data_IF_919102086369
#
_entry.id   IF_919102086369
#
_cell.length_a   1.000
_cell.length_b   1.000
_cell.length_c   1.000
_cell.angle_alpha   90.00
_cell.angle_beta   90.00
_cell.angle_gamma   90.00
#
_symmetry.space_group_name_H-M   'P 1'
#
loop_
_entity.id
_entity.type
_entity.pdbx_description
1 polymer ?
#
# COMPACT_ATOMS: atom_id res chain seq x y z
N UNK A 1 -6.16 26.66 11.22
CA UNK A 1 -7.04 25.13 10.89
C UNK A 1 -6.74 25.21 9.44
N UNK A 2 -7.48 26.50 8.32
CA UNK A 2 -7.31 26.59 7.03
C UNK A 2 -5.76 26.02 6.21
N UNK A 3 -4.39 26.28 7.60
CA UNK A 3 -3.43 25.74 6.82
C UNK A 3 -2.79 24.28 7.29
N UNK A 4 -3.80 23.95 7.67
CA UNK A 4 -3.75 22.50 7.85
C UNK A 4 -4.29 21.18 6.88
N UNK A 5 -5.52 22.37 6.60
CA UNK A 5 -6.41 21.52 5.42
C UNK A 5 -5.39 21.65 4.17
N UNK A 6 -5.11 23.12 3.95
CA UNK A 6 -4.64 23.42 2.73
C UNK A 6 -3.05 22.27 2.87
N UNK A 7 -2.51 22.07 3.88
CA UNK A 7 -1.25 21.73 3.48
C UNK A 7 -1.49 19.96 3.65
N UNK A 8 -2.76 19.46 3.99
CA UNK A 8 -3.34 18.25 3.80
C UNK A 8 -3.54 17.91 1.91
N UNK A 9 -3.99 18.97 1.39
CA UNK A 9 -5.15 18.72 0.11
C UNK A 9 -3.24 19.22 -0.73
N UNK A 10 -2.21 19.90 -0.68
CA UNK A 10 -0.95 20.29 -1.35
C UNK A 10 -0.55 18.75 -1.30
N UNK A 11 -0.19 18.32 -0.14
CA UNK A 11 0.40 16.54 0.02
C UNK A 11 -0.27 15.80 -0.41
N UNK A 12 -1.69 15.66 -0.31
CA UNK A 12 -2.09 14.78 -0.93
C UNK A 12 -2.25 14.73 -2.92
N UNK A 13 -2.36 15.69 -3.49
CA UNK A 13 -2.10 16.14 -4.67
C UNK A 13 -0.90 16.22 -5.18
N UNK A 14 0.34 16.68 -3.98
CA UNK A 14 1.73 16.27 -4.69
C UNK A 14 1.78 14.95 -4.18
N UNK A 15 1.67 13.83 -3.33
CA UNK A 15 1.80 12.64 -3.67
C UNK A 15 1.34 11.67 -4.62
N UNK A 16 -0.02 12.21 -4.88
CA UNK A 16 -0.51 11.53 -5.97
C UNK A 16 0.10 11.48 -7.77
N UNK A 17 0.32 12.84 -7.59
CA UNK A 17 1.00 13.27 -8.86
C UNK A 17 2.43 12.35 -8.98
N UNK A 18 3.08 12.65 -7.73
CA UNK A 18 4.31 12.19 -7.63
C UNK A 18 4.63 10.72 -7.47
N UNK A 19 3.55 10.21 -7.39
CA UNK A 19 3.15 8.99 -7.93
C UNK A 19 3.40 8.31 -9.24
N UNK A 20 2.39 9.20 -10.11
CA UNK A 20 1.86 8.96 -11.71
C UNK A 20 3.47 9.44 -11.99
N UNK A 21 4.13 10.29 -11.66
CA UNK A 21 5.45 10.55 -12.38
C UNK A 21 6.65 9.99 -12.28
N UNK A 22 6.52 9.92 -10.79
CA UNK A 22 7.74 8.17 -10.79
C UNK A 22 7.50 7.10 -11.58
N UNK A 23 6.08 6.63 -11.33
CA UNK A 23 5.96 5.20 -12.40
C UNK A 23 6.42 5.76 -14.00
N UNK A 24 5.60 6.98 -14.90
CA UNK A 24 5.92 6.74 -15.61
C UNK A 24 7.41 6.85 -16.65
N UNK A 25 8.14 8.01 -15.54
CA UNK A 25 8.95 8.84 -15.85
C UNK A 25 10.39 8.47 -15.28
N UNK A 26 10.52 8.09 -14.01
CA UNK A 26 11.30 7.61 -13.66
C UNK A 26 11.78 5.92 -13.22
N UNK A 27 11.04 5.06 -13.62
CA UNK A 27 11.51 4.08 -13.12
C UNK A 27 10.91 3.02 -14.45
N UNK A 28 10.00 3.31 -15.76
CA UNK A 28 9.99 3.13 -17.02
C UNK A 28 11.18 2.11 -17.46
N UNK A 29 12.23 2.43 -17.35
CA UNK A 29 13.37 1.69 -17.87
C UNK A 29 13.78 0.16 -16.53
N UNK A 30 13.56 0.56 -15.69
CA UNK A 30 13.99 -0.34 -14.52
C UNK A 30 12.81 -1.79 -14.04
N UNK A 31 11.36 -1.29 -14.73
CA UNK A 31 10.54 -2.54 -14.56
C UNK A 31 10.84 -3.54 -15.21
N UNK A 32 10.93 -3.74 -16.51
CA UNK A 32 11.54 -4.83 -17.38
C UNK A 32 12.52 -5.59 -16.94
N UNK A 33 13.82 -4.76 -16.05
CA UNK A 33 14.45 -5.20 -15.63
C UNK A 33 14.54 -6.27 -14.07
N UNK A 34 13.27 -5.96 -13.42
CA UNK A 34 12.96 -5.85 -12.12
C UNK A 34 11.94 -7.14 -12.12
N UNK A 35 10.67 -7.20 -13.27
CA UNK A 35 9.81 -8.03 -13.62
C UNK A 35 11.38 -9.32 -14.55
N UNK A 36 12.40 -9.14 -15.05
CA UNK A 36 13.27 -10.29 -15.21
C UNK A 36 13.36 -11.36 -14.23
N UNK A 37 13.97 -10.11 -13.16
CA UNK A 37 14.55 -10.62 -11.69
C UNK A 37 13.80 -11.40 -10.98
N UNK A 38 12.17 -10.70 -10.88
CA UNK A 38 11.62 -11.86 -10.34
C UNK A 38 10.91 -13.26 -11.00
N UNK A 39 10.92 -12.84 -12.66
CA UNK A 39 10.77 -14.41 -13.28
C UNK A 39 11.71 -15.41 -12.70
N UNK A 40 13.01 -15.02 -12.91
CA UNK A 40 14.40 -15.62 -12.52
C UNK A 40 13.80 -16.11 -11.39
N UNK A 41 13.81 -15.90 -10.22
CA UNK A 41 13.39 -15.92 -8.97
C UNK A 41 12.59 -16.61 -8.80
N UNK A 42 11.05 -16.59 -9.69
CA UNK A 42 10.24 -17.47 -9.68
C UNK A 42 10.41 -18.94 -10.22
N UNK A 43 11.36 -19.13 -11.34
CA UNK A 43 11.55 -19.88 -12.23
C UNK A 43 12.46 -21.19 -11.07
N UNK A 44 13.19 -20.18 -10.36
CA UNK A 44 14.12 -21.37 -9.34
C UNK A 44 13.45 -21.59 -7.61
N UNK A 45 12.37 -20.63 -7.23
CA UNK A 45 11.54 -21.38 -6.52
C UNK A 45 10.65 -22.04 -6.19
N UNK A 46 9.67 -21.53 -6.90
CA UNK A 46 8.71 -22.00 -7.15
C UNK A 46 8.03 -22.78 -8.75
N UNK A 47 7.69 -24.00 -8.41
CA UNK A 47 7.22 -24.76 -9.59
C UNK A 47 5.44 -24.91 -9.00
N UNK A 48 5.25 -24.15 -7.59
CA UNK A 48 4.00 -24.01 -7.73
C UNK A 48 2.82 -22.95 -8.30
N UNK A 49 2.51 -23.22 -9.58
CA UNK A 49 1.84 -22.76 -10.31
C UNK A 49 0.49 -21.54 -9.67
N UNK A 50 -0.38 -22.91 -8.70
CA UNK A 50 -1.28 -22.39 -7.89
C UNK A 50 -1.72 -21.05 -6.79
N UNK A 51 -0.12 -21.34 -6.15
CA UNK A 51 -0.10 -19.72 -5.35
C UNK A 51 -0.13 -18.11 -6.61
N UNK A 52 0.50 -18.43 -7.36
CA UNK A 52 0.46 -17.29 -7.96
C UNK A 52 -0.72 -17.11 -8.86
N UNK A 53 -1.52 -17.77 -9.14
CA UNK A 53 -3.40 -17.60 -9.42
C UNK A 53 -4.03 -17.30 -8.41
N UNK A 54 -4.00 -17.91 -7.46
CA UNK A 54 -4.43 -17.84 -6.16
C UNK A 54 -4.56 -15.93 -5.93
N UNK A 55 -3.27 -15.53 -5.75
CA UNK A 55 -2.80 -14.06 -5.12
C UNK A 55 -3.46 -13.05 -6.48
N UNK A 56 -3.28 -13.67 -7.57
CA UNK A 56 -3.59 -12.70 -8.63
C UNK A 56 -5.30 -12.57 -8.54
N UNK A 57 -6.23 -13.62 -8.44
CA UNK A 57 -7.14 -13.73 -8.25
C UNK A 57 -7.74 -12.48 -6.94
N UNK A 58 -7.03 -12.85 -5.57
CA UNK A 58 -7.64 -11.93 -4.56
C UNK A 58 -6.90 -10.51 -4.86
N UNK A 59 -5.95 -10.23 -5.91
CA UNK A 59 -6.16 -8.75 -6.03
C UNK A 59 -7.17 -7.89 -7.02
N UNK A 60 -7.03 -8.70 -7.94
CA UNK A 60 -8.26 -8.28 -8.84
C UNK A 60 -9.58 -8.00 -8.20
N UNK A 61 -9.79 -9.16 -6.98
CA UNK A 61 -11.14 -8.62 -6.47
C UNK A 61 -10.84 -7.59 -5.64
N UNK A 62 -9.77 -7.91 -4.82
CA UNK A 62 -10.13 -6.46 -3.90
C UNK A 62 -10.07 -5.25 -5.16
N UNK A 63 -9.37 -4.77 -6.41
CA UNK A 63 -9.54 -3.88 -7.16
C UNK A 63 -10.61 -3.64 -7.34
N UNK A 64 -11.32 -4.88 -8.33
CA UNK A 64 -12.94 -4.57 -8.31
C UNK A 64 -13.64 -4.20 -7.50
N UNK A 65 -14.16 -4.84 -6.12
CA UNK A 65 -14.66 -4.35 -4.91
C UNK A 65 -14.32 -2.57 -4.64
N UNK A 66 -12.96 -2.52 -4.52
CA UNK A 66 -12.72 -1.10 -4.14
C UNK A 66 -13.39 -0.42 -5.51
N UNK A 67 -13.10 -0.56 -6.77
CA UNK A 67 -14.01 0.43 -8.01
C UNK A 67 -14.82 0.71 -7.61
N UNK A 68 -15.87 -0.34 -7.16
CA UNK A 68 -17.48 -0.06 -7.10
C UNK A 68 -17.56 0.71 -5.40
N UNK A 69 -16.80 0.47 -4.80
CA UNK A 69 -16.95 1.17 -3.56
C UNK A 69 -16.74 2.97 -3.72
N UNK A 70 -15.58 3.55 -4.95
CA UNK A 70 -15.63 4.31 -5.23
C UNK A 70 -16.88 4.80 -5.67
N UNK A 71 -17.23 4.35 -7.18
CA UNK A 71 -18.18 4.69 -7.71
C UNK A 71 -19.48 5.07 -6.89
N UNK A 72 -20.08 4.01 -6.11
CA UNK A 72 -20.65 3.86 -4.77
C UNK A 72 -21.17 5.07 -3.76
N UNK A 73 -19.53 5.41 -3.38
CA UNK A 73 -19.22 6.84 -2.66
C UNK A 73 -19.80 8.10 -3.52
N UNK A 74 -19.34 8.20 -4.74
CA UNK A 74 -19.32 9.06 -5.97
C UNK A 74 -20.95 9.06 -5.99
N UNK A 75 -21.73 7.94 -6.68
CA UNK A 75 -22.77 8.52 -6.37
C UNK A 75 -23.80 9.06 -5.58
N UNK A 76 -23.50 8.21 -3.89
CA UNK A 76 -23.72 9.02 -2.53
C UNK A 76 -23.56 10.48 -2.04
N UNK A 77 -22.60 10.90 -2.57
CA UNK A 77 -21.69 11.95 -2.57
C UNK A 77 -22.07 13.26 -3.77
N UNK A 78 -22.97 12.62 -4.75
CA UNK A 78 -23.78 13.70 -5.69
C UNK A 78 -25.20 13.59 -4.79
N UNK A 79 -25.83 12.27 -4.44
CA UNK A 79 -27.68 12.86 -4.22
C UNK A 79 -27.73 13.88 -2.85
N UNK A 80 -26.34 13.60 -1.85
CA UNK A 80 -26.27 14.24 -0.50
C UNK A 80 -26.31 15.74 -0.94
N UNK A 81 -25.21 15.93 -1.91
CA UNK A 81 -24.64 17.25 -1.49
C UNK A 81 -25.22 18.38 -2.83
N UNK A 82 -25.70 17.65 -4.14
CA UNK A 82 -26.71 18.11 -4.86
C UNK A 82 -25.68 19.35 -5.82
N UNK A 83 -24.42 18.95 -5.95
CA UNK A 83 -23.81 20.32 -6.74
C UNK A 83 -23.31 20.31 -7.61
N UNK A 84 -23.24 21.33 -8.82
CA UNK A 84 -22.39 21.71 -9.57
C UNK A 84 -20.92 21.93 -9.74
N UNK A 85 -20.11 23.29 -9.76
CA UNK A 85 -19.02 23.32 -9.86
C UNK A 85 -18.20 22.65 -8.62
N UNK A 86 -18.44 22.76 -7.73
CA UNK A 86 -18.05 21.91 -6.54
C UNK A 86 -17.93 20.68 -6.11
N UNK A 87 -18.45 19.66 -7.11
CA UNK A 87 -18.58 18.17 -8.08
C UNK A 87 -17.29 17.82 -8.21
N UNK A 88 -16.52 19.09 -9.23
CA UNK A 88 -15.21 18.80 -9.97
C UNK A 88 -14.56 19.17 -8.70
N UNK A 89 -14.40 19.49 -7.63
CA UNK A 89 -13.10 20.13 -6.78
C UNK A 89 -12.81 18.45 -6.29
N UNK A 90 -14.68 18.20 -5.58
CA UNK A 90 -14.70 16.62 -4.86
C UNK A 90 -14.01 15.53 -5.80
N UNK A 91 -14.68 15.27 -6.66
CA UNK A 91 -13.97 14.36 -7.32
C UNK A 91 -12.96 14.57 -7.74
N UNK A 92 -11.88 15.07 -7.74
CA UNK A 92 -10.34 15.46 -8.13
C UNK A 92 -9.55 15.01 -6.68
N UNK A 93 -10.62 15.62 -5.65
CA UNK A 93 -9.75 14.81 -4.19
C UNK A 93 -10.08 13.65 -3.88
N UNK A 94 -11.12 13.04 -4.37
CA UNK A 94 -11.67 11.90 -4.10
C UNK A 94 -10.36 10.49 -5.50
N UNK A 95 -10.30 11.22 -6.94
CA UNK A 95 -9.70 10.55 -7.66
C UNK A 95 -7.96 10.20 -6.99
N UNK A 96 -7.59 11.70 -6.08
CA UNK A 96 -6.13 11.38 -6.25
C UNK A 96 -6.14 10.77 -4.08
N UNK A 97 -7.07 10.71 -3.85
CA UNK A 97 -7.40 9.19 -2.94
C UNK A 97 -7.17 8.12 -3.30
N UNK A 98 -7.74 8.03 -4.29
CA UNK A 98 -7.87 6.73 -5.31
C UNK A 98 -6.35 6.53 -5.57
N UNK A 99 -6.04 7.04 -6.10
CA UNK A 99 -4.47 6.94 -6.91
C UNK A 99 -3.53 6.36 -5.67
N UNK A 100 -3.81 7.27 -5.21
CA UNK A 100 -2.92 6.49 -3.65
C UNK A 100 -3.25 5.42 -3.11
N UNK A 101 -4.27 5.14 -3.11
CA UNK A 101 -4.68 3.67 -2.75
C UNK A 101 -4.66 2.40 -3.43
N UNK A 102 -4.42 3.00 -4.51
CA UNK A 102 -3.98 2.10 -5.63
C UNK A 102 -2.70 1.75 -5.51
N UNK A 103 -2.02 2.91 -5.43
CA UNK A 103 -0.01 2.78 -5.49
C UNK A 103 0.04 2.05 -3.60
N UNK A 104 -0.76 1.88 -2.76
CA UNK A 104 -0.57 1.30 -1.31
C UNK A 104 -1.16 0.12 -1.76
N UNK A 105 -2.04 -0.28 -2.28
CA UNK A 105 -1.99 -1.81 -2.43
C UNK A 105 -1.39 -2.23 -3.58
N UNK A 106 -0.64 -1.58 -4.68
CA UNK A 106 0.53 -2.32 -5.03
C UNK A 106 1.55 -2.26 -4.22
N UNK A 107 1.95 -1.48 -3.44
CA UNK A 107 2.91 -1.86 -2.70
C UNK A 107 3.02 -2.78 -1.91
N UNK A 108 1.90 -2.72 -1.19
CA UNK A 108 1.71 -3.72 -0.32
C UNK A 108 1.36 -5.31 -1.32
N UNK A 109 0.99 -5.44 -2.20
CA UNK A 109 0.99 -6.84 -2.93
C UNK A 109 2.38 -7.23 -3.17
N UNK A 110 3.40 -6.54 -3.84
CA UNK A 110 4.40 -6.68 -3.96
C UNK A 110 5.36 -7.19 -2.79
N UNK A 111 5.03 -6.59 -1.35
CA UNK A 111 5.89 -6.47 -0.29
C UNK A 111 5.41 -8.22 0.40
N UNK A 112 4.10 -8.24 0.39
CA UNK A 112 3.66 -9.35 0.49
C UNK A 112 3.98 -11.05 -0.37
N UNK A 113 4.12 -10.41 -1.56
CA UNK A 113 5.16 -11.57 -2.84
C UNK A 113 6.34 -11.69 -2.52
N UNK A 114 7.30 -10.95 -1.98
CA UNK A 114 8.73 -11.16 -1.35
C UNK A 114 8.55 -11.66 -0.19
N UNK A 115 8.14 -11.31 0.80
CA UNK A 115 7.38 -12.32 2.15
C UNK A 115 7.82 -13.77 1.36
N UNK A 116 6.47 -14.20 0.72
CA UNK A 116 6.34 -15.45 0.25
C UNK A 116 7.34 -15.99 -0.21
N UNK A 117 8.27 -15.30 -0.95
CA UNK A 117 9.29 -15.44 -1.47
C UNK A 117 10.80 -16.18 -0.32
N UNK A 118 10.74 -15.24 0.55
CA UNK A 118 11.79 -15.50 1.47
C UNK A 118 11.28 -16.14 1.97
N UNK A 119 9.82 -16.81 2.59
CA UNK A 119 9.67 -17.95 3.28
C UNK A 119 10.31 -19.18 2.41
N UNK A 120 9.41 -19.06 1.12
CA UNK A 120 9.86 -20.80 0.28
C UNK A 120 11.90 -21.17 0.38
N UNK A 121 12.16 -20.07 0.06
CA UNK A 121 13.61 -19.92 0.46
C UNK A 121 14.20 -19.89 1.74
N UNK A 122 13.62 -19.90 2.92
CA UNK A 122 13.99 -20.35 3.92
C UNK A 122 13.65 -21.52 4.60
N UNK A 123 12.55 -22.37 3.92
CA UNK A 123 12.09 -23.80 3.75
C UNK A 123 13.15 -24.28 2.57
N UNK A 124 13.41 -24.01 1.80
CA UNK A 124 14.64 -25.07 0.97
C UNK A 124 15.83 -24.25 1.58
N UNK A 125 16.19 -23.75 1.91
CA UNK A 125 17.59 -23.38 2.63
C UNK A 125 17.38 -24.55 3.85
N UNK A 126 16.82 -24.60 5.09
CA UNK A 126 16.76 -25.37 5.66
C UNK A 126 16.92 -26.73 5.39
N UNK A 127 16.33 -27.37 4.48
CA UNK A 127 16.01 -28.43 4.04
C UNK A 127 17.69 -29.22 3.29
N UNK A 128 18.39 -27.92 2.87
CA UNK A 128 19.52 -28.58 2.15
C UNK A 128 20.75 -28.51 3.57
N UNK A 129 20.63 -27.37 3.75
CA UNK A 129 21.56 -27.37 5.10
C UNK A 129 21.81 -28.84 5.89
N UNK A 130 20.34 -29.07 6.42
CA UNK A 130 20.06 -30.78 6.70
C UNK A 130 20.77 -31.68 5.92
N UNK A 131 20.91 -31.55 4.89
CA UNK A 131 21.87 -32.67 3.81
C UNK A 131 22.78 -32.36 3.27
N UNK A 132 23.37 -31.30 3.79
CA UNK A 132 24.88 -30.71 3.61
C UNK A 132 25.54 -30.85 1.46
N UNK A 133 24.24 -30.07 0.81
CA UNK A 133 24.58 -30.23 -0.60
C UNK A 133 25.13 -28.61 -0.93
N UNK A 134 26.71 -28.70 -0.64
CA UNK A 134 27.48 -27.37 -1.01
C UNK A 134 27.01 -27.03 -2.17
N UNK A 135 26.86 -27.63 -3.18
CA UNK A 135 26.47 -26.75 -5.12
C UNK A 135 25.24 -26.23 -4.77
N UNK A 136 24.28 -26.80 -4.29
CA UNK A 136 22.41 -26.27 -4.14
C UNK A 136 22.91 -24.74 -2.79
N UNK A 137 23.70 -24.81 -1.91
CA UNK A 137 23.09 -23.46 -0.80
C UNK A 137 24.36 -22.33 -1.71
N UNK A 138 24.86 -22.79 -2.64
CA UNK A 138 25.98 -21.05 -3.26
C UNK A 138 24.89 -21.13 -4.61
N UNK A 139 23.88 -21.92 -5.22
CA UNK A 139 22.75 -21.10 -6.18
C UNK A 139 21.62 -20.62 -5.09
N UNK A 140 21.15 -20.98 -4.10
CA UNK A 140 20.39 -20.39 -3.39
C UNK A 140 21.14 -18.67 -2.59
N UNK A 141 22.34 -18.89 -2.35
CA UNK A 141 22.74 -17.40 -2.30
C UNK A 141 22.81 -16.40 -2.88
N UNK A 142 22.84 -16.58 -4.68
CA UNK A 142 22.65 -16.47 -5.44
C UNK A 142 20.71 -15.44 -5.49
N UNK A 143 19.76 -16.51 -5.07
CA UNK A 143 18.76 -16.46 -5.21
C UNK A 143 18.57 -15.05 -3.72
N UNK A 144 18.86 -15.13 -2.80
CA UNK A 144 19.06 -14.17 -2.11
C UNK A 144 19.61 -12.75 -2.17
N UNK A 145 20.77 -12.94 -2.96
CA UNK A 145 21.36 -11.60 -3.62
C UNK A 145 20.39 -10.73 -4.56
N UNK A 146 19.84 -11.67 -5.53
CA UNK A 146 18.63 -11.59 -6.49
C UNK A 146 17.45 -10.41 -5.54
N UNK A 147 16.69 -11.50 -4.69
CA UNK A 147 15.93 -10.74 -3.82
C UNK A 147 16.07 -9.47 -3.33
N UNK A 148 17.46 -9.31 -2.53
CA UNK A 148 17.85 -8.15 -2.17
C UNK A 148 17.69 -6.87 -3.04
N UNK A 149 18.59 -7.06 -4.60
CA UNK A 149 18.18 -6.37 -5.20
C UNK A 149 17.16 -5.62 -5.65
N UNK A 150 15.96 -6.67 -5.58
CA UNK A 150 14.40 -6.42 -5.80
C UNK A 150 14.07 -5.50 -4.96
N UNK A 151 14.10 -5.92 -3.38
CA UNK A 151 13.86 -5.14 -2.37
C UNK A 151 14.48 -3.70 -2.52
N UNK A 152 15.63 -3.80 -2.45
CA UNK A 152 15.78 -2.36 -2.79
C UNK A 152 15.23 -1.51 -4.00
N UNK A 153 15.53 -2.06 -5.24
CA UNK A 153 14.36 -1.52 -6.06
C UNK A 153 13.18 -0.94 -5.07
N UNK A 154 12.21 -1.63 -4.94
CA UNK A 154 11.01 -1.35 -4.72
C UNK A 154 11.27 -0.91 -3.50
N UNK A 155 12.19 -0.25 -2.49
CA UNK A 155 12.65 0.88 -1.83
C UNK A 155 12.47 2.28 -2.40
N UNK A 156 13.47 1.94 -3.23
CA UNK A 156 13.52 3.52 -4.37
C UNK A 156 12.69 3.85 -5.19
N UNK A 157 11.72 2.74 -5.90
CA UNK A 157 10.58 3.15 -6.49
C UNK A 157 9.37 3.91 -5.12
N UNK A 158 8.99 3.14 -4.26
CA UNK A 158 7.95 3.46 -3.08
C UNK A 158 8.65 3.88 -2.19
N UNK A 159 9.59 4.14 -1.26
CA UNK A 159 10.00 4.48 -0.40
C UNK A 159 9.69 6.25 -0.13
N UNK A 160 10.10 6.86 -0.75
CA UNK A 160 9.64 8.29 -1.07
C UNK A 160 8.20 8.63 -1.13
N UNK A 161 7.59 7.58 -1.98
CA UNK A 161 5.88 7.68 -1.81
C UNK A 161 5.19 7.25 -0.72
N UNK A 162 5.78 5.93 0.03
CA UNK A 162 5.27 5.96 1.15
C UNK A 162 5.31 7.50 2.12
N UNK A 163 7.04 7.72 2.69
CA UNK A 163 7.39 8.78 2.99
C UNK A 163 6.37 9.81 3.12
N UNK A 164 6.38 10.15 1.84
CA UNK A 164 5.01 11.22 1.85
C UNK A 164 3.49 11.05 2.39
N UNK A 165 3.09 9.56 1.92
CA UNK A 165 1.63 9.26 1.86
C UNK A 165 1.68 8.94 3.88
N UNK A 166 2.34 8.33 4.05
CA UNK A 166 2.42 8.24 5.77
C UNK A 166 2.70 9.86 6.55
N UNK A 167 3.05 10.38 5.94
CA UNK A 167 3.45 11.81 6.43
C UNK A 167 1.60 12.83 6.38
N UNK A 168 1.52 12.09 5.04
CA UNK A 168 -0.13 12.65 4.29
C UNK A 168 -1.26 11.97 5.30
N UNK A 169 -1.13 11.00 5.89
CA UNK A 169 -2.38 10.18 6.75
C UNK A 169 -2.27 10.82 8.00
N UNK A 170 -0.74 10.70 8.43
CA UNK A 170 -0.71 11.60 9.82
C UNK A 170 -1.27 12.49 10.26
N UNK A 171 -1.28 13.56 9.01
CA UNK A 171 -1.64 15.43 8.91
C UNK A 171 -3.28 15.36 8.90
N UNK A 172 -3.79 14.14 8.14
CA UNK A 172 -5.09 14.04 8.27
C UNK A 172 -5.85 13.32 9.36
N UNK A 173 -4.91 12.33 9.74
CA UNK A 173 -5.79 11.63 10.97
C UNK A 173 -6.03 13.41 12.16
N UNK A 174 -4.67 14.05 12.58
CA UNK A 174 -5.07 15.10 13.41
C UNK A 174 -6.06 15.70 13.05
N UNK A 175 -5.67 16.26 11.62
CA UNK A 175 -7.35 17.05 11.02
C UNK A 175 -8.29 16.54 11.32
N UNK A 176 -8.68 15.33 10.95
CA UNK A 176 -10.31 14.14 11.11
C UNK A 176 -10.59 14.32 12.76
N UNK A 177 -9.32 14.24 13.25
CA UNK A 177 -9.91 13.95 15.20
C UNK A 177 -10.06 15.36 15.75
N UNK A 178 -9.55 16.66 15.10
CA UNK A 178 -10.17 17.60 15.54
C UNK A 178 -11.40 18.03 15.02
N UNK A 179 -11.88 17.76 14.00
CA UNK A 179 -12.90 18.31 13.09
C UNK A 179 -14.03 17.38 13.84
N UNK A 180 -13.66 16.16 13.64
CA UNK A 180 -14.74 15.20 14.75
C UNK A 180 -14.76 15.27 16.34
N UNK A 181 -14.13 15.97 17.30
CA UNK A 181 -14.31 16.35 18.28
C UNK A 181 -15.09 17.84 18.44
N UNK A 182 -14.72 18.96 17.18
CA UNK A 182 -15.09 20.09 17.36
C UNK A 182 -17.20 19.77 16.61
N UNK A 183 -17.26 18.59 15.87
CA UNK A 183 -18.56 18.10 15.07
C UNK A 183 -19.36 17.90 16.31
N UNK A 184 -18.89 16.76 17.29
CA UNK A 184 -19.53 16.24 18.25
C UNK A 184 -19.68 17.66 18.98
N UNK A 185 -18.69 18.29 19.97
CA UNK A 185 -19.42 19.30 20.74
C UNK A 185 -20.60 20.15 20.41
N UNK A 186 -20.50 20.34 18.65
CA UNK A 186 -21.72 20.89 18.23
C UNK A 186 -23.14 20.27 18.54
N UNK A 187 -22.53 19.23 18.10
CA UNK A 187 -23.80 18.58 17.58
C UNK A 187 -24.78 17.92 19.36
N UNK A 188 -23.88 17.86 20.09
CA UNK A 188 -24.34 17.98 21.30
C UNK A 188 -25.08 19.09 21.94
N UNK A 189 -24.70 20.24 21.57
CA UNK A 189 -25.23 21.52 21.91
C UNK A 189 -26.44 22.06 21.53
N UNK A 190 -26.75 21.52 20.02
CA UNK A 190 -27.64 22.10 19.18
C UNK A 190 -29.24 20.43 18.70
N UNK A 191 -28.87 20.08 19.24
CA UNK A 191 -29.38 18.46 19.11
C UNK A 191 -29.98 18.12 17.61
N UNK A 192 -29.04 18.43 16.41
CA UNK A 192 -29.59 18.43 15.24
C UNK A 192 -28.76 16.94 15.03
N UNK A 193 -30.08 16.14 13.78
CA UNK A 193 -29.94 14.94 13.37
C UNK A 193 -29.07 14.92 12.40
N UNK A 194 -28.47 16.09 11.65
CA UNK A 194 -27.61 15.63 10.72
C UNK A 194 -25.92 15.75 11.69
N UNK A 195 -25.95 15.91 12.66
CA UNK A 195 -24.58 15.99 13.14
C UNK A 195 -24.18 14.21 12.92
N UNK A 196 -25.09 13.54 13.34
CA UNK A 196 -25.02 12.34 13.73
C UNK A 196 -23.88 11.55 12.33
N UNK A 197 -24.97 11.89 10.95
CA UNK A 197 -24.10 11.58 10.06
C UNK A 197 -22.44 12.02 9.59
N UNK A 198 -22.82 13.01 10.13
CA UNK A 198 -21.13 14.25 9.69
C UNK A 198 -20.12 13.01 10.49
N UNK A 199 -20.29 12.78 11.94
CA UNK A 199 -19.48 11.96 13.09
C UNK A 199 -18.90 10.57 12.24
N UNK A 200 -20.23 9.94 11.65
CA UNK A 200 -20.13 8.90 11.07
C UNK A 200 -19.01 8.52 10.23
N UNK A 201 -18.87 9.51 9.45
CA UNK A 201 -18.39 10.22 8.28
C UNK A 201 -16.81 10.24 8.72
N UNK A 202 -16.43 10.66 9.71
CA UNK A 202 -15.29 11.52 10.38
C UNK A 202 -14.95 10.17 11.27
N UNK A 203 -15.40 9.17 11.72
CA UNK A 203 -15.29 7.86 12.09
C UNK A 203 -14.54 6.99 10.47
N UNK A 204 -15.47 6.72 9.90
CA UNK A 204 -15.28 6.09 8.91
C UNK A 204 -13.96 6.24 8.41
N UNK A 205 -13.34 7.51 7.74
CA UNK A 205 -12.28 8.41 7.44
C UNK A 205 -11.07 7.84 8.35
N UNK A 206 -11.47 7.96 9.70
CA UNK A 206 -10.37 7.68 11.01
C UNK A 206 -10.12 6.21 10.57
N UNK A 207 -11.23 5.20 10.60
CA UNK A 207 -10.73 3.58 10.52
C UNK A 207 -9.87 3.65 9.06
N UNK A 208 -10.15 3.71 7.94
CA UNK A 208 -9.80 4.20 6.52
C UNK A 208 -8.40 4.43 6.97
N UNK A 209 -7.81 5.69 7.27
CA UNK A 209 -6.52 5.63 8.03
C UNK A 209 -6.12 5.03 8.44
N UNK A 210 -6.36 4.38 9.37
CA UNK A 210 -5.16 3.58 10.70
C UNK A 210 -5.62 2.39 9.62
N UNK A 211 -6.22 1.74 8.99
CA UNK A 211 -5.78 0.64 8.26
C UNK A 211 -5.14 0.61 7.29
N UNK A 212 -5.06 1.40 6.34
CA UNK A 212 -3.97 1.84 5.41
C UNK A 212 -2.18 1.72 5.65
N UNK A 213 -2.54 2.57 7.24
CA UNK A 213 -1.47 2.80 7.74
C UNK A 213 -0.55 1.07 8.58
N UNK A 214 -1.54 0.64 8.96
CA UNK A 214 -1.50 -0.61 9.63
C UNK A 214 -1.25 -2.05 8.25
N UNK A 215 -1.67 -1.44 7.14
CA UNK A 215 -1.60 -2.70 6.24
C UNK A 215 -0.25 -2.44 5.75
N UNK A 216 0.34 -1.23 5.64
CA UNK A 216 1.69 -0.95 5.27
C UNK A 216 2.76 -1.24 6.04
N UNK A 217 2.79 -0.94 7.37
CA UNK A 217 3.23 -1.72 8.02
C UNK A 217 3.46 -3.25 8.11
N UNK A 218 2.11 -3.99 8.48
CA UNK A 218 2.44 -5.18 8.76
C UNK A 218 2.89 -5.50 7.54
N UNK A 219 2.51 -5.40 5.98
CA UNK A 219 2.88 -6.26 5.22
C UNK A 219 4.88 -5.63 5.47
N UNK A 220 5.25 -4.60 5.51
CA UNK A 220 6.94 -4.79 5.69
C UNK A 220 7.49 -5.06 6.78
N UNK A 221 6.83 -4.99 7.80
CA UNK A 221 7.43 -5.72 8.94
C UNK A 221 7.76 -7.31 8.55
N UNK A 222 6.18 -8.13 8.57
CA UNK A 222 6.43 -9.27 7.92
C UNK A 222 7.28 -9.41 6.67
N UNK A 223 7.73 -9.05 6.12
CA UNK A 223 8.85 -9.33 5.11
C UNK A 223 10.28 -8.83 5.26
N UNK A 224 10.43 -7.70 6.45
CA UNK A 224 11.36 -8.01 7.00
C UNK A 224 11.72 -9.32 8.20
N UNK A 225 11.18 -9.60 8.49
CA UNK A 225 11.33 -10.39 9.48
C UNK A 225 11.99 -11.90 8.54
N UNK A 226 11.20 -12.49 7.67
CA UNK A 226 11.77 -13.40 6.77
C UNK A 226 12.75 -13.14 6.39
N UNK A 227 13.68 -11.92 5.83
CA UNK A 227 14.43 -11.69 5.09
C UNK A 227 15.58 -11.69 6.07
N UNK A 228 15.36 -11.22 7.58
CA UNK A 228 16.19 -11.54 8.55
C UNK A 228 16.61 -12.98 8.38
N UNK A 229 15.73 -14.13 8.24
CA UNK A 229 16.35 -15.61 8.39
C UNK A 229 16.99 -16.15 7.55
N UNK A 230 16.34 -15.41 6.39
CA UNK A 230 17.32 -15.61 5.11
C UNK A 230 18.65 -15.39 5.26
N UNK A 231 19.01 -14.42 5.77
CA UNK A 231 20.06 -13.83 5.88
C UNK A 231 20.99 -14.29 7.13
N UNK A 232 20.43 -15.06 8.06
CA UNK A 232 20.95 -15.95 8.99
C UNK A 232 21.47 -17.07 9.07
N UNK A 233 20.36 -17.21 7.95
CA UNK A 233 21.02 -18.98 7.23
C UNK A 233 22.02 -19.19 5.94
N UNK A 234 22.31 -18.22 5.36
CA UNK A 234 22.97 -17.72 4.73
C UNK A 234 24.40 -17.81 4.85
N UNK A 235 24.31 -16.84 6.14
CA UNK A 235 25.82 -17.03 6.79
C UNK A 235 26.20 -18.33 7.74
N UNK A 236 25.29 -19.28 7.98
CA UNK A 236 25.81 -20.65 8.38
C UNK A 236 26.31 -21.44 7.56
#
# INVERSE_FOLDING_TARGET
MVCADILSRVMLYGTSTTCVFTFLLWHRSSVPRILSLIAHVDSRISTDSSFIVKTRKFINFVVIVLVILVVAFFCFHERVYGVGVILYIILFDELAHFIIFVSDIQFISIVLLLKNRYKLLNENLHSFLRKRYSNEIRALREVVSNMHDICRFVNDVYGFILFLECTSILISLVSTFYNMILHLRNTLKLQRETGVSTTLCHILWLLFYIGKLLGICASTHSATSESIISQSLVQK
#
